data_IF_857408260408
#
_entry.id   IF_857408260408
#
_cell.length_a   1.000
_cell.length_b   1.000
_cell.length_c   1.000
_cell.angle_alpha   90.00
_cell.angle_beta   90.00
_cell.angle_gamma   90.00
#
_symmetry.space_group_name_H-M   'P 1'
#
loop_
_entity.id
_entity.type
_entity.pdbx_description
1 polymer ?
#
# COMPACT_ATOMS: atom_id res chain seq x y z
N UNK A 1 -18.67 5.88 5.39
CA UNK A 1 -18.73 4.86 4.91
C UNK A 1 -17.50 4.90 4.51
N UNK A 2 -16.29 3.52 4.11
CA UNK A 2 -15.18 4.01 3.38
C UNK A 2 -15.21 4.37 1.99
N UNK A 3 -14.02 5.58 1.62
CA UNK A 3 -13.92 5.82 0.70
C UNK A 3 -12.55 5.40 -0.28
N UNK A 4 -13.01 5.55 -1.74
CA UNK A 4 -12.25 4.64 -2.75
C UNK A 4 -11.90 5.56 -3.70
N UNK A 5 -11.04 5.46 -4.58
CA UNK A 5 -10.66 6.40 -5.84
C UNK A 5 -10.65 4.79 -6.73
N UNK A 6 -11.33 5.18 -7.89
CA UNK A 6 -11.24 4.57 -9.29
C UNK A 6 -10.03 5.43 -10.05
N UNK A 7 -8.91 4.76 -10.52
CA UNK A 7 -8.01 5.23 -11.25
C UNK A 7 -8.43 4.42 -13.03
N UNK A 8 -8.70 5.21 -14.06
CA UNK A 8 -9.49 5.31 -15.07
C UNK A 8 -7.67 5.31 -15.89
N UNK A 9 -7.10 4.49 -16.27
CA UNK A 9 -5.91 4.38 -17.07
C UNK A 9 -5.99 5.11 -18.41
N UNK A 10 -7.28 4.73 -18.89
CA UNK A 10 -7.38 5.12 -20.38
C UNK A 10 -7.57 6.80 -20.53
N UNK A 11 -8.12 7.34 -19.63
CA UNK A 11 -8.46 8.60 -19.44
C UNK A 11 -6.67 9.07 -18.90
N UNK A 12 -6.16 8.70 -18.09
CA UNK A 12 -4.96 9.00 -17.80
C UNK A 12 -4.08 9.77 -18.56
N UNK A 13 -3.38 10.93 -18.99
CA UNK A 13 -2.47 11.52 -20.26
C UNK A 13 -1.54 11.89 -19.60
N UNK A 14 -0.76 11.38 -18.53
CA UNK A 14 0.65 11.43 -17.88
C UNK A 14 0.85 12.59 -17.59
N UNK A 15 0.47 13.64 -17.50
CA UNK A 15 0.53 15.31 -17.08
C UNK A 15 1.32 15.59 -16.29
N UNK A 16 1.49 14.29 -14.92
CA UNK A 16 1.96 14.13 -13.53
C UNK A 16 1.65 15.54 -12.54
N UNK A 17 0.21 15.90 -12.71
CA UNK A 17 -0.53 17.21 -11.90
C UNK A 17 -0.69 15.95 -10.49
N UNK A 18 -1.23 14.96 -10.46
CA UNK A 18 -1.23 14.41 -9.65
C UNK A 18 -0.14 13.86 -8.07
N UNK A 19 1.14 14.18 -9.12
CA UNK A 19 2.11 13.44 -8.48
C UNK A 19 2.64 15.15 -7.69
N UNK A 20 2.75 16.31 -8.47
CA UNK A 20 2.89 17.78 -8.16
C UNK A 20 2.12 17.69 -6.55
N UNK A 21 0.30 17.92 -6.98
CA UNK A 21 -0.30 18.50 -5.76
C UNK A 21 0.15 17.22 -4.82
N UNK A 22 0.19 16.20 -5.17
CA UNK A 22 0.63 15.21 -3.08
C UNK A 22 2.19 16.25 -3.05
N UNK A 23 2.84 16.54 -3.44
CA UNK A 23 4.23 16.80 -3.51
C UNK A 23 3.85 18.01 -2.21
N UNK A 24 2.99 18.70 -3.46
CA UNK A 24 3.08 20.08 -2.82
C UNK A 24 2.22 19.99 -1.02
N UNK A 25 1.47 19.07 -1.44
CA UNK A 25 0.20 19.56 0.00
C UNK A 25 0.79 18.59 1.10
N UNK A 26 1.86 17.44 0.66
CA UNK A 26 2.48 16.53 2.13
C UNK A 26 3.39 17.48 2.36
N UNK A 27 3.82 19.22 2.09
CA UNK A 27 5.97 19.47 2.00
C UNK A 27 6.80 18.77 2.02
N UNK A 28 6.49 17.77 0.76
CA UNK A 28 7.55 16.85 0.62
C UNK A 28 9.04 17.60 -0.18
N UNK A 29 10.41 17.62 0.39
CA UNK A 29 11.49 18.38 -0.48
C UNK A 29 11.92 17.66 -1.79
N UNK A 30 12.44 18.68 -2.47
CA UNK A 30 13.10 18.41 -4.03
C UNK A 30 13.77 17.24 -3.93
N UNK A 31 13.30 16.17 -4.75
CA UNK A 31 14.51 14.88 -5.20
C UNK A 31 15.38 15.75 -5.76
N UNK A 32 16.39 15.36 -6.36
CA UNK A 32 17.56 15.56 -6.96
C UNK A 32 17.28 14.09 -8.14
N UNK A 33 16.91 15.26 -9.03
CA UNK A 33 16.61 14.12 -10.41
C UNK A 33 18.11 14.29 -11.98
N UNK A 34 18.39 13.36 -12.54
CA UNK A 34 18.89 13.39 -13.62
C UNK A 34 18.14 13.53 -14.80
N UNK A 35 18.82 13.67 -15.74
CA UNK A 35 17.99 13.20 -17.09
C UNK A 35 18.87 11.46 -17.87
N UNK A 36 17.64 10.72 -17.59
CA UNK A 36 17.99 9.18 -17.64
C UNK A 36 17.89 8.41 -19.26
N UNK A 37 17.40 9.36 -19.86
CA UNK A 37 16.52 9.26 -21.40
C UNK A 37 15.03 8.74 -21.37
N UNK A 38 14.78 8.33 -19.68
CA UNK A 38 13.31 8.70 -19.65
C UNK A 38 12.74 9.50 -19.35
N UNK A 39 11.26 9.56 -19.06
CA UNK A 39 10.23 10.51 -18.58
C UNK A 39 9.69 10.15 -17.23
N UNK A 40 10.31 9.39 -16.95
CA UNK A 40 10.07 8.93 -15.23
C UNK A 40 10.96 10.14 -14.36
N UNK A 41 10.21 10.69 -13.89
CA UNK A 41 10.85 11.84 -12.96
C UNK A 41 10.06 11.90 -11.56
N UNK A 42 10.52 11.15 -10.54
CA UNK A 42 11.85 10.65 -9.87
C UNK A 42 11.32 9.28 -10.43
N UNK A 43 12.40 8.51 -10.64
CA UNK A 43 12.21 6.73 -11.81
C UNK A 43 11.54 5.92 -10.31
N UNK A 44 11.80 6.32 -9.33
CA UNK A 44 11.47 5.51 -8.05
C UNK A 44 10.64 6.20 -6.99
N UNK A 45 9.19 5.73 -6.44
CA UNK A 45 9.23 5.96 -4.96
C UNK A 45 9.88 6.02 -4.22
N UNK A 46 10.09 7.48 -3.15
CA UNK A 46 10.86 7.30 -2.07
C UNK A 46 10.40 7.83 -0.79
N UNK A 47 10.79 8.70 0.34
CA UNK A 47 10.40 9.14 1.12
C UNK A 47 9.91 10.87 0.47
N UNK A 48 10.33 11.11 -0.29
CA UNK A 48 10.11 12.14 -0.89
C UNK A 48 8.47 12.47 -2.02
N UNK A 49 8.71 10.99 -2.64
CA UNK A 49 7.80 10.83 -3.53
C UNK A 49 6.55 9.83 -3.15
N UNK A 50 5.10 10.18 -2.84
CA UNK A 50 4.19 9.42 -2.03
C UNK A 50 3.33 8.64 -3.43
N UNK A 51 3.54 9.53 -4.45
CA UNK A 51 2.66 9.08 -5.85
C UNK A 51 3.92 9.62 -6.61
N UNK A 52 3.27 8.42 -7.85
CA UNK A 52 4.43 9.13 -9.14
C UNK A 52 3.50 8.85 -10.13
N UNK A 53 3.21 8.77 -11.28
CA UNK A 53 3.01 8.39 -12.48
C UNK A 53 4.54 7.82 -13.36
N UNK A 54 4.56 6.49 -13.91
CA UNK A 54 5.14 5.29 -14.60
C UNK A 54 5.21 5.66 -16.44
N UNK A 55 5.39 5.77 -16.98
CA UNK A 55 5.41 6.17 -18.71
C UNK A 55 5.78 4.67 -19.06
N UNK A 56 5.02 4.02 -19.65
CA UNK A 56 5.27 2.62 -20.53
C UNK A 56 4.86 2.44 -21.62
N UNK A 57 5.71 2.73 -22.10
CA UNK A 57 6.36 2.56 -23.57
C UNK A 57 6.29 1.16 -24.34
N UNK A 58 5.42 0.74 -25.42
CA UNK A 58 4.63 -0.48 -26.06
C UNK A 58 4.44 0.13 -27.52
N UNK A 59 4.49 -1.23 -27.94
CA UNK A 59 3.89 -1.36 -29.37
C UNK A 59 2.54 -1.82 -29.80
N UNK A 60 1.20 -1.41 -29.89
CA UNK A 60 0.24 -2.10 -30.45
C UNK A 60 -0.05 -2.45 -32.10
N UNK A 61 -0.06 -3.12 -32.61
CA UNK A 61 -0.27 -3.68 -33.80
C UNK A 61 0.97 -3.11 -35.14
N UNK A 62 1.64 -2.75 -34.36
CA UNK A 62 2.75 -2.09 -35.16
C UNK A 62 2.79 -0.62 -34.83
N UNK A 63 1.80 0.07 -33.72
CA UNK A 63 1.73 1.82 -34.21
C UNK A 63 2.93 1.92 -32.29
N UNK A 64 3.31 2.21 -32.05
CA UNK A 64 3.76 2.74 -31.01
C UNK A 64 3.05 3.25 -30.10
N UNK A 65 2.47 2.82 -28.40
CA UNK A 65 1.76 3.34 -27.49
C UNK A 65 2.53 3.78 -26.32
N UNK A 66 1.61 4.72 -25.73
CA UNK A 66 2.28 5.02 -24.06
C UNK A 66 1.42 4.33 -23.28
N UNK A 67 1.66 4.34 -22.26
CA UNK A 67 0.82 4.05 -21.49
C UNK A 67 1.27 4.94 -19.60
N UNK A 68 0.75 5.21 -18.82
CA UNK A 68 0.51 5.98 -17.44
C UNK A 68 -0.37 5.41 -16.70
N UNK A 69 0.75 5.08 -15.87
CA UNK A 69 0.51 4.46 -14.94
C UNK A 69 0.18 4.98 -13.31
N UNK A 70 -0.56 5.65 -12.69
CA UNK A 70 -0.11 6.23 -11.59
C UNK A 70 0.03 4.65 -10.53
N UNK A 71 1.24 5.03 -9.52
CA UNK A 71 1.34 3.93 -8.79
C UNK A 71 1.17 5.08 -7.06
N UNK A 72 1.13 4.81 -5.89
CA UNK A 72 0.93 4.59 -5.09
C UNK A 72 0.83 3.96 -3.82
N UNK A 73 0.04 4.22 -3.02
CA UNK A 73 -0.18 3.46 -1.77
C UNK A 73 -1.37 2.80 -2.48
N UNK A 74 -2.29 1.58 -1.96
CA UNK A 74 -3.18 1.28 -2.42
C UNK A 74 -4.50 1.28 -1.04
N UNK A 75 -3.60 1.18 0.15
CA UNK A 75 -4.52 1.68 1.20
C UNK A 75 -5.75 0.07 1.42
N UNK A 76 -4.88 -0.98 1.40
CA UNK A 76 -5.89 -2.37 1.68
C UNK A 76 -7.16 -2.27 2.67
N UNK A 77 -7.87 -2.83 2.36
CA UNK A 77 -9.01 -3.26 3.37
C UNK A 77 -8.55 -3.64 4.69
N UNK A 78 -7.90 -4.82 4.54
CA UNK A 78 -7.39 -5.72 5.36
C UNK A 78 -5.19 -5.16 5.21
N UNK A 79 -5.09 -4.49 5.69
CA UNK A 79 -3.66 -3.56 5.37
C UNK A 79 -2.81 -4.46 6.28
N UNK A 80 -1.70 -5.50 5.70
CA UNK A 80 -1.17 -6.08 5.94
C UNK A 80 0.36 -5.24 6.87
N UNK A 81 0.64 -3.97 6.23
CA UNK A 81 1.84 -3.35 6.99
C UNK A 81 0.86 -2.66 8.12
N UNK A 82 0.04 -2.37 8.28
CA UNK A 82 -0.86 -2.31 9.73
C UNK A 82 -0.39 -3.52 10.88
N UNK A 83 -1.25 -4.67 10.05
CA UNK A 83 -1.22 -6.15 11.52
C UNK A 83 -0.03 -6.32 11.54
N UNK A 84 1.41 -6.11 10.92
CA UNK A 84 2.84 -6.48 11.22
C UNK A 84 3.73 -5.38 12.18
N UNK A 85 2.63 -4.31 12.36
CA UNK A 85 3.06 -3.15 13.02
C UNK A 85 2.90 -3.53 14.50
N UNK A 86 4.40 -3.88 15.49
CA UNK A 86 4.27 -4.38 16.12
C UNK A 86 3.49 -3.31 18.06
N UNK A 87 3.61 -1.81 16.97
CA UNK A 87 3.29 -0.78 18.53
C UNK A 87 2.90 0.21 17.50
N UNK A 88 1.68 -0.42 16.79
CA UNK A 88 0.58 -0.09 16.09
C UNK A 88 0.43 1.59 15.52
N UNK A 89 1.53 1.75 14.85
CA UNK A 89 2.48 2.86 14.57
C UNK A 89 1.05 3.22 13.15
N UNK A 90 1.01 1.93 12.18
CA UNK A 90 -0.10 2.32 11.08
C UNK A 90 -1.27 1.41 11.84
N UNK A 91 -2.20 2.15 11.67
CA UNK A 91 -3.76 2.07 11.54
C UNK A 91 -4.78 2.28 10.37
N UNK A 92 -5.56 1.31 10.29
CA UNK A 92 -6.77 1.35 8.99
C UNK A 92 -8.02 2.51 9.79
N UNK A 93 -7.89 3.17 9.33
CA UNK A 93 -8.94 3.86 9.91
C UNK A 93 -10.35 4.04 9.33
N UNK A 94 -11.52 4.50 9.65
CA UNK A 94 -13.22 4.32 9.54
C UNK A 94 -13.43 5.20 8.09
N UNK A 95 -12.44 6.05 7.73
CA UNK A 95 -12.74 6.25 6.34
C UNK A 95 -11.97 5.65 5.29
N UNK A 96 -11.12 4.42 5.28
CA UNK A 96 -10.54 3.56 4.57
C UNK A 96 -8.85 4.17 4.55
N UNK A 97 -8.56 5.28 4.89
CA UNK A 97 -7.05 5.57 4.70
C UNK A 97 -6.31 4.85 5.91
N UNK A 98 -4.98 4.24 5.25
CA UNK A 98 -3.64 3.63 6.41
C UNK A 98 -3.36 4.34 6.64
N UNK A 99 -3.28 5.46 7.77
CA UNK A 99 -2.49 6.13 8.61
C UNK A 99 -1.28 5.82 9.63
N UNK A 100 -0.43 6.91 9.81
CA UNK A 100 0.97 6.37 10.14
C UNK A 100 0.98 7.62 11.12
N UNK A 101 1.53 6.97 12.60
CA UNK A 101 1.85 7.79 13.45
C UNK A 101 2.91 7.68 13.90
N UNK A 102 4.32 8.62 13.85
CA UNK A 102 5.16 8.62 13.93
C UNK A 102 6.21 8.67 15.11
N UNK A 103 5.24 9.15 16.14
CA UNK A 103 6.01 8.86 17.90
C UNK A 103 5.17 7.91 17.98
N UNK A 104 4.98 6.77 17.36
CA UNK A 104 5.14 5.20 17.85
C UNK A 104 6.06 4.25 17.19
N UNK A 105 6.53 5.05 16.30
CA UNK A 105 7.08 4.20 15.39
C UNK A 105 8.66 3.82 15.56
N UNK A 106 9.40 2.31 16.15
CA UNK A 106 10.24 2.15 16.77
C UNK A 106 11.06 1.92 15.39
N UNK A 107 11.19 2.17 14.04
CA UNK A 107 11.74 2.40 12.86
C UNK A 107 12.23 0.10 12.34
N UNK A 108 11.04 -0.58 13.23
CA UNK A 108 11.62 -2.09 12.59
C UNK A 108 11.30 -2.69 11.43
N UNK A 109 11.05 -1.90 10.29
CA UNK A 109 10.55 -1.71 8.87
C UNK A 109 9.57 -2.99 8.50
N UNK A 110 9.24 -3.15 9.48
CA UNK A 110 8.40 -4.73 9.08
C UNK A 110 7.39 -4.75 8.25
N UNK A 111 6.93 -3.18 7.94
CA UNK A 111 5.37 -2.86 7.21
C UNK A 111 6.17 -2.58 5.34
N UNK A 112 7.40 -2.71 5.72
CA UNK A 112 8.31 -2.29 3.99
C UNK A 112 7.96 -3.76 4.30
N UNK A 113 8.55 -4.87 4.49
CA UNK A 113 8.41 -6.39 4.01
C UNK A 113 6.88 -7.07 3.89
N UNK A 114 5.77 -6.72 5.04
CA UNK A 114 4.79 -6.75 4.89
C UNK A 114 3.63 -6.41 3.66
N UNK A 115 3.98 -5.72 3.05
CA UNK A 115 3.59 -4.78 1.85
C UNK A 115 3.57 -5.46 0.82
N UNK A 116 2.55 -6.29 -0.06
CA UNK A 116 2.82 -6.98 -1.32
C UNK A 116 3.26 -5.92 -2.85
N UNK A 117 3.03 -4.98 -2.46
CA UNK A 117 2.92 -3.93 -3.40
C UNK A 117 4.36 -2.84 -2.86
N UNK A 118 4.98 -3.26 -2.70
CA UNK A 118 6.27 -2.52 -2.03
C UNK A 118 6.30 -0.76 -1.72
N UNK A 119 5.27 -0.93 -1.38
CA UNK A 119 4.88 0.94 -0.98
C UNK A 119 5.68 1.34 0.26
N UNK A 120 5.69 1.00 1.22
CA UNK A 120 6.58 2.31 2.19
C UNK A 120 7.47 2.39 1.95
N UNK A 121 8.32 3.45 2.07
CA UNK A 121 9.98 3.84 1.66
C UNK A 121 10.30 4.73 3.30
N UNK A 122 11.24 4.40 3.56
CA UNK A 122 12.01 5.18 4.89
C UNK A 122 12.96 6.20 4.69
N UNK A 123 13.17 6.96 5.12
CA UNK A 123 14.02 8.36 5.20
C UNK A 123 15.08 7.69 5.84
N UNK A 124 15.80 7.11 5.16
CA UNK A 124 17.30 6.61 5.66
C UNK A 124 17.88 8.10 6.08
N UNK A 125 17.84 8.97 6.26
CA UNK A 125 18.79 10.25 6.58
C UNK A 125 18.70 10.28 7.94
N UNK A 126 17.92 9.63 8.50
CA UNK A 126 17.46 10.13 10.15
C UNK A 126 17.61 8.65 10.78
N UNK A 127 19.12 8.01 10.77
CA UNK A 127 19.59 6.74 11.24
C UNK A 127 18.80 6.34 12.45
N UNK A 128 18.37 7.38 13.57
CA UNK A 128 17.86 7.17 15.16
C UNK A 128 16.58 7.20 15.28
N UNK A 129 16.03 7.62 14.12
CA UNK A 129 14.75 7.81 13.86
C UNK A 129 13.96 7.80 12.53
N UNK A 130 13.75 6.58 11.51
CA UNK A 130 13.42 6.36 10.42
C UNK A 130 12.13 6.53 10.64
N UNK A 131 11.58 7.68 9.66
CA UNK A 131 10.08 7.61 9.31
C UNK A 131 9.41 6.64 7.99
N UNK A 132 8.45 6.67 8.44
CA UNK A 132 7.95 5.67 7.20
C UNK A 132 6.89 6.73 6.41
N UNK A 133 7.31 6.43 4.88
CA UNK A 133 6.56 7.13 3.98
C UNK A 133 5.97 6.73 3.41
N UNK A 134 4.62 7.07 3.28
CA UNK A 134 3.99 6.28 2.10
C UNK A 134 2.60 7.41 1.58
N UNK A 135 1.81 7.30 0.91
CA UNK A 135 0.49 8.35 0.53
C UNK A 135 -0.23 7.91 2.40
N UNK A 136 -0.86 9.23 2.69
CA UNK A 136 -1.68 9.10 3.22
C UNK A 136 -3.16 8.80 3.12
N UNK A 137 -3.60 9.07 1.69
CA UNK A 137 -4.68 8.85 1.14
C UNK A 137 -5.94 10.65 1.98
N UNK A 138 -4.64 11.43 2.01
CA UNK A 138 -5.20 12.85 2.53
C UNK A 138 -6.08 12.80 3.35
N UNK A 139 -5.61 11.59 4.38
CA UNK A 139 -6.73 11.79 5.34
C UNK A 139 -7.43 12.58 6.31
N UNK A 140 -6.37 14.44 6.74
CA UNK A 140 -6.55 15.13 7.06
C UNK A 140 -7.94 16.14 6.40
N UNK A 141 -7.29 16.04 4.69
CA UNK A 141 -8.66 16.72 3.67
C UNK A 141 -9.32 15.78 3.92
N UNK A 142 -9.77 14.99 4.39
CA UNK A 142 -10.83 13.75 3.95
C UNK A 142 -11.64 14.41 5.19
N UNK A 143 -11.28 14.96 6.63
CA UNK A 143 -11.68 15.20 7.42
C UNK A 143 -12.58 16.38 7.50
N UNK A 144 -11.71 17.34 6.65
CA UNK A 144 -12.46 18.36 6.04
C UNK A 144 -13.53 18.52 4.69
N UNK A 145 -14.24 17.61 4.61
CA UNK A 145 -14.73 16.81 3.50
C UNK A 145 -14.11 17.41 1.91
N UNK A 146 -12.76 17.38 1.83
CA UNK A 146 -12.25 17.59 0.76
C UNK A 146 -11.58 17.00 -0.16
N UNK A 147 -11.39 16.88 -1.02
CA UNK A 147 -11.52 16.06 -2.19
C UNK A 147 -9.53 15.52 -2.01
N UNK A 148 -9.40 14.26 -1.70
CA UNK A 148 -7.69 14.13 -1.92
C UNK A 148 -6.76 15.09 -2.88
N UNK A 149 -5.81 15.76 -2.93
CA UNK A 149 -5.16 16.22 -3.52
C UNK A 149 -4.38 16.47 -4.89
N UNK A 150 -4.44 14.85 -5.04
CA UNK A 150 -4.33 14.09 -6.64
C UNK A 150 -5.59 14.09 -7.22
N UNK A 151 -6.74 14.11 -6.74
CA UNK A 151 -7.92 13.56 -7.16
C UNK A 151 -8.68 14.86 -7.50
N UNK A 152 -8.78 15.92 -7.11
CA UNK A 152 -9.07 17.51 -7.22
C UNK A 152 -8.24 18.02 -8.32
N UNK A 153 -7.03 17.90 -8.95
CA UNK A 153 -5.87 18.00 -9.60
C UNK A 153 -6.32 17.70 -10.64
N UNK A 154 -7.15 16.44 -11.25
CA UNK A 154 -6.86 15.53 -12.46
C UNK A 154 -7.99 16.25 -13.35
N UNK A 155 -6.97 17.04 -14.71
CA UNK A 155 -7.74 17.51 -15.32
C UNK A 155 -8.86 16.62 -16.28
N UNK A 156 -8.84 15.32 -16.62
CA UNK A 156 -8.96 14.60 -17.36
C UNK A 156 -10.38 13.76 -16.54
N UNK A 157 -10.40 13.98 -15.32
CA UNK A 157 -11.24 12.92 -14.15
C UNK A 157 -10.75 11.81 -14.17
N UNK A 158 -9.62 11.31 -14.66
CA UNK A 158 -9.21 9.93 -14.61
C UNK A 158 -9.19 9.45 -12.92
N UNK A 159 -9.07 9.92 -12.27
CA UNK A 159 -9.04 9.63 -10.59
C UNK A 159 -10.60 10.21 -10.88
N UNK A 160 -11.47 9.42 -9.98
CA UNK A 160 -12.58 9.37 -9.22
C UNK A 160 -12.73 8.83 -7.78
N UNK A 161 -13.23 9.86 -6.58
CA UNK A 161 -13.31 9.80 -5.38
C UNK A 161 -14.45 10.44 -4.93
N UNK A 162 -15.23 8.93 -3.94
CA UNK A 162 -16.21 8.79 -3.31
C UNK A 162 -16.39 7.77 -2.47
N UNK A 163 -17.76 7.46 -2.20
CA UNK A 163 -18.11 6.07 -1.52
C UNK A 163 -17.51 4.37 -1.89
N UNK A 164 -16.99 3.86 -1.81
CA UNK A 164 -16.46 2.52 -2.16
C UNK A 164 -17.40 1.73 -2.93
N UNK A 165 -18.40 1.37 -2.48
CA UNK A 165 -19.47 0.66 -3.54
C UNK A 165 -20.12 1.40 -4.45
N UNK A 166 -20.14 2.80 -4.55
CA UNK A 166 -20.30 3.84 -5.42
C UNK A 166 -19.43 3.92 -6.75
N UNK A 167 -18.04 4.12 -6.21
CA UNK A 167 -16.71 3.91 -7.22
C UNK A 167 -16.64 2.80 -8.02
N UNK A 168 -16.71 1.50 -7.12
CA UNK A 168 -16.93 -0.06 -7.53
C UNK A 168 -17.72 0.01 -8.61
N UNK A 169 -19.64 0.66 -8.59
CA UNK A 169 -20.28 0.62 -9.36
C UNK A 169 -19.96 1.34 -10.52
N UNK A 170 -19.63 2.39 -10.43
CA UNK A 170 -18.99 3.09 -11.73
C UNK A 170 -17.39 2.93 -12.45
N UNK A 171 -17.02 1.77 -11.69
CA UNK A 171 -15.83 1.09 -12.33
C UNK A 171 -16.40 0.03 -13.37
N UNK A 172 -17.32 -0.88 -12.70
CA UNK A 172 -18.20 -1.65 -13.43
C UNK A 172 -18.69 -1.64 -14.33
N UNK A 173 -19.61 -0.17 -14.57
CA UNK A 173 -20.49 0.48 -15.61
C UNK A 173 -19.21 0.47 -16.70
N UNK A 174 -18.26 1.55 -16.45
CA UNK A 174 -17.40 1.69 -17.69
C UNK A 174 -16.49 0.14 -18.42
N UNK A 175 -16.56 -0.91 -17.79
CA UNK A 175 -15.77 -2.00 -18.17
C UNK A 175 -17.26 -2.35 -18.92
N UNK A 176 -18.55 -2.16 -18.67
CA UNK A 176 -19.58 -2.85 -19.10
C UNK A 176 -19.41 -2.20 -20.89
N UNK A 177 -18.89 -1.36 -21.23
CA UNK A 177 -19.00 -0.74 -22.09
C UNK A 177 -17.92 -1.22 -23.44
N UNK A 178 -17.22 -2.48 -23.19
CA UNK A 178 -16.26 -3.20 -23.85
C UNK A 178 -14.98 -2.27 -24.14
N UNK A 179 -14.87 -1.29 -23.82
CA UNK A 179 -13.60 -0.14 -24.23
C UNK A 179 -12.22 -0.84 -23.16
N UNK A 180 -12.79 -2.07 -22.30
CA UNK A 180 -11.59 -1.78 -21.38
C UNK A 180 -11.21 -3.56 -21.23
N UNK A 181 -10.37 -4.38 -20.39
CA UNK A 181 -9.85 -5.19 -20.23
C UNK A 181 -10.95 -6.44 -19.93
N UNK A 182 -12.03 -5.87 -19.42
CA UNK A 182 -12.80 -6.64 -18.13
C UNK A 182 -12.46 -6.86 -16.83
N UNK A 183 -11.23 -6.62 -16.23
CA UNK A 183 -10.49 -6.58 -14.75
C UNK A 183 -10.71 -4.93 -14.18
N UNK A 184 -10.92 -5.49 -12.70
CA UNK A 184 -10.52 -4.61 -12.07
C UNK A 184 -9.18 -4.51 -10.85
N UNK A 185 -8.03 -4.50 -11.29
CA UNK A 185 -7.50 -4.37 -10.29
C UNK A 185 -7.01 -3.58 -8.90
N UNK A 186 -6.96 -4.24 -7.54
CA UNK A 186 -7.35 -3.72 -6.60
C UNK A 186 -9.10 -4.07 -6.12
N UNK A 187 -9.43 -4.59 -6.89
CA UNK A 187 -10.98 -5.46 -6.67
C UNK A 187 -10.61 -6.44 -5.23
N UNK A 188 -9.81 -6.99 -5.90
CA UNK A 188 -9.50 -8.44 -4.75
C UNK A 188 -8.10 -8.72 -4.75
N UNK A 189 -7.27 -8.33 -5.09
CA UNK A 189 -6.28 -7.95 -4.70
C UNK A 189 -5.51 -7.66 -3.01
N UNK A 190 -4.28 -8.63 -2.07
CA UNK A 190 -4.90 -8.93 -0.70
C UNK A 190 -6.11 -8.42 -0.17
N UNK A 191 -6.92 -9.02 -0.31
CA UNK A 191 -8.53 -8.77 0.19
C UNK A 191 -9.23 -7.38 -0.56
N UNK A 192 -8.43 -7.21 -1.20
CA UNK A 192 -8.93 -5.60 -2.03
C UNK A 192 -8.28 -4.41 -0.87
N UNK A 193 -8.56 -3.78 -2.16
CA UNK A 193 -7.99 -2.34 -1.59
C UNK A 193 -9.06 -1.09 -1.75
N UNK A 194 -8.48 0.01 -1.16
CA UNK A 194 -9.13 1.41 -1.40
C UNK A 194 -8.82 2.70 -2.71
N UNK A 195 -7.70 1.88 -3.26
CA UNK A 195 -7.47 1.88 -4.91
C UNK A 195 -7.89 0.94 -5.82
N UNK A 196 -8.51 1.62 -6.64
CA UNK A 196 -8.38 0.41 -7.31
C UNK A 196 -8.80 1.04 -9.38
N UNK A 197 -8.36 -0.21 -10.05
CA UNK A 197 -7.93 0.41 -11.41
C UNK A 197 -8.52 -0.66 -12.47
N UNK A 198 -9.35 0.58 -13.49
CA UNK A 198 -9.47 -0.23 -14.60
C UNK A 198 -8.45 0.46 -15.61
N UNK A 199 -8.43 -0.62 -16.71
CA UNK A 199 -7.29 -0.53 -18.21
C UNK A 199 -7.89 -0.75 -19.07
N UNK A 200 -7.87 -0.32 -20.43
CA UNK A 200 -7.46 -1.09 -22.33
C UNK A 200 -6.83 -1.90 -22.17
N UNK A 201 -6.37 -2.39 -21.37
CA UNK A 201 -4.57 -3.99 -21.49
C UNK A 201 -4.39 -4.70 -20.17
N UNK A 202 -4.10 -5.96 -20.53
CA UNK A 202 -4.11 -6.71 -18.95
C UNK A 202 -2.93 -6.11 -18.24
N UNK A 203 -3.68 -5.80 -16.88
CA UNK A 203 -2.51 -5.26 -15.95
C UNK A 203 -0.45 -5.99 -15.86
N UNK A 204 -1.25 -7.33 -16.03
CA UNK A 204 0.45 -7.47 -16.01
C UNK A 204 1.46 -7.04 -17.42
N UNK A 205 0.67 -6.59 -18.74
CA UNK A 205 2.12 -5.19 -19.93
C UNK A 205 1.37 -4.06 -19.10
N UNK A 206 1.10 -4.05 -17.83
CA UNK A 206 0.96 -2.38 -17.59
C UNK A 206 2.09 -2.41 -16.18
N UNK A 207 2.66 -3.18 -16.11
CA UNK A 207 3.37 -3.76 -14.92
C UNK A 207 3.07 -3.97 -13.53
N UNK A 208 1.44 -3.77 -13.36
CA UNK A 208 1.48 -4.42 -12.22
C UNK A 208 1.66 -5.45 -11.49
N UNK A 209 1.85 -5.76 -10.20
CA UNK A 209 1.91 -7.29 -9.66
C UNK A 209 0.88 -8.02 -9.37
N UNK A 210 0.68 -8.78 -10.71
CA UNK A 210 -0.73 -9.58 -10.74
C UNK A 210 -0.36 -11.19 -9.92
N UNK A 211 0.88 -11.39 -9.09
CA UNK A 211 0.99 -12.51 -8.01
C UNK A 211 0.59 -11.96 -6.23
N UNK A 212 0.21 -10.90 -6.50
CA UNK A 212 -0.19 -10.67 -5.10
C UNK A 212 -1.63 -11.72 -5.41
N UNK A 213 -1.73 -12.11 -4.00
CA UNK A 213 -2.92 -12.85 -3.48
C UNK A 213 -4.36 -12.12 -3.37
N UNK A 214 -5.14 -12.81 -3.79
CA UNK A 214 -6.76 -12.33 -3.55
C UNK A 214 -7.58 -12.71 -2.16
N UNK A 215 -6.98 -12.72 -1.74
CA UNK A 215 -7.07 -13.39 -0.16
C UNK A 215 -6.27 -12.14 0.92
N UNK A 216 -6.71 -11.45 1.95
CA UNK A 216 -6.01 -10.92 2.66
C UNK A 216 -4.76 -11.40 3.40
N UNK A 217 -3.67 -10.64 3.73
CA UNK A 217 -2.73 -11.29 3.99
C UNK A 217 -2.87 -11.48 5.94
N UNK A 218 -3.21 -10.82 6.47
CA UNK A 218 -3.25 -10.84 7.82
C UNK A 218 -3.48 -11.67 8.68
N UNK A 219 -4.35 -12.84 7.86
CA UNK A 219 -5.05 -14.32 8.39
C UNK A 219 -4.41 -15.46 8.67
N UNK A 220 -2.78 -15.22 7.22
CA UNK A 220 -1.66 -16.08 7.01
C UNK A 220 -1.22 -16.29 8.48
N UNK A 221 -0.81 -15.08 8.65
CA UNK A 221 -0.02 -14.95 10.18
C UNK A 221 -0.45 -15.06 11.03
N UNK A 222 -1.74 -14.55 11.33
CA UNK A 222 -2.50 -14.84 12.74
C UNK A 222 -2.89 -16.25 12.93
N UNK A 223 -3.06 -16.77 12.56
CA UNK A 223 -2.98 -18.58 12.56
C UNK A 223 -1.55 -18.99 12.79
N UNK A 224 -0.44 -18.64 12.54
CA UNK A 224 0.43 -19.05 13.80
C UNK A 224 1.10 -18.48 14.83
N UNK A 225 0.56 -16.76 14.93
CA UNK A 225 0.60 -15.92 15.40
C UNK A 225 0.03 -15.99 16.88
N UNK A 226 -1.23 -16.69 16.92
CA UNK A 226 -2.30 -16.91 17.80
C UNK A 226 -2.06 -18.09 18.75
N UNK A 227 -0.84 -19.30 18.17
CA UNK A 227 -0.42 -19.91 18.79
C UNK A 227 0.64 -20.33 19.45
N UNK A 228 1.05 -19.14 19.50
CA UNK A 228 2.47 -18.42 19.93
C UNK A 228 2.51 -18.65 22.09
N UNK A 229 1.09 -17.79 22.36
CA UNK A 229 1.40 -17.91 23.54
C UNK A 229 0.94 -19.32 24.28
N UNK A 230 0.15 -20.09 23.99
CA UNK A 230 -0.08 -21.72 24.31
C UNK A 230 0.82 -22.39 24.27
N UNK A 231 1.94 -22.49 23.12
CA UNK A 231 3.33 -22.71 23.24
C UNK A 231 4.31 -22.21 24.03
N UNK A 232 4.39 -21.11 24.12
CA UNK A 232 5.31 -20.51 25.29
C UNK A 232 4.83 -21.09 27.16
N UNK A 233 3.63 -21.09 27.11
CA UNK A 233 3.09 -21.79 28.24
C UNK A 233 3.37 -23.33 28.37
N UNK A 234 3.16 -23.83 27.23
CA UNK A 234 3.44 -25.44 26.96
C UNK A 234 5.15 -25.64 27.37
N UNK A 235 5.66 -24.71 26.59
CA UNK A 235 7.12 -25.09 27.31
C UNK A 235 8.04 -24.51 28.45
N UNK A 236 6.87 -23.64 28.76
CA UNK A 236 7.12 -23.38 30.32
C UNK A 236 6.89 -24.03 31.42
N UNK A 237 5.91 -25.02 31.10
CA UNK A 237 5.53 -26.13 32.15
C UNK A 237 6.35 -27.15 31.84
N UNK A 238 7.10 -27.32 30.72
CA UNK A 238 7.88 -28.83 30.41
C UNK A 238 9.35 -28.22 31.19
N UNK A 239 9.75 -27.10 31.25
CA UNK A 239 11.10 -26.95 31.72
C UNK A 239 11.34 -26.74 33.12
N UNK A 240 9.78 -25.94 33.36
CA UNK A 240 9.18 -26.30 34.96
C UNK A 240 9.11 -27.93 35.77
N UNK A 241 8.52 -28.18 35.06
CA UNK A 241 8.65 -29.56 35.45
C UNK A 241 9.73 -30.50 35.39
N UNK A 242 10.51 -30.09 34.18
CA UNK A 242 12.29 -30.96 34.17
C UNK A 242 13.30 -30.28 35.34
N UNK A 243 12.79 -29.07 35.91
CA UNK A 243 13.81 -28.26 36.86
C UNK A 243 13.10 -29.18 38.08
N UNK A 244 12.15 -28.87 38.48
CA UNK A 244 11.22 -29.61 39.52
C UNK A 244 12.03 -31.13 39.79
N UNK A 245 11.89 -31.80 38.93
CA UNK A 245 11.98 -33.75 38.79
C UNK A 245 13.94 -33.20 38.90
N UNK A 246 14.86 -32.69 38.49
CA UNK A 246 15.91 -32.28 38.80
C UNK A 246 16.08 -31.87 40.18
N UNK A 247 15.48 -31.00 40.91
CA UNK A 247 15.77 -30.51 42.11
C UNK A 247 14.88 -31.33 43.55
N UNK A 248 14.28 -32.54 42.63
CA UNK A 248 14.20 -33.71 43.99
C UNK A 248 14.74 -34.88 43.93
N UNK A 249 16.36 -34.66 42.70
CA UNK A 249 16.76 -36.29 43.06
C UNK A 249 17.55 -35.58 44.70
N UNK A 250 18.24 -37.03 44.85
CA UNK A 250 18.77 -37.12 46.08
C UNK A 250 19.60 -35.85 46.23
N UNK A 251 19.93 -34.93 47.14
CA UNK A 251 21.15 -34.02 47.79
C UNK A 251 22.28 -35.23 47.93
N UNK A 252 23.16 -35.38 47.50
CA UNK A 252 24.16 -36.20 47.61
C UNK A 252 24.64 -35.72 48.73
N UNK A 253 24.70 -36.85 50.05
CA UNK A 253 25.25 -36.19 51.55
C UNK A 253 27.16 -36.69 50.85
N UNK A 254 27.70 -34.84 51.68
CA UNK A 254 28.82 -34.87 52.12
C UNK A 254 29.10 -35.78 53.27
#
# INVERSE_FOLDING_TARGET
MPKSVLVDLTRCIGCRGCQVACKSWNEMSVVKTTVTGSFENPPAMSEHCYTRIRYQEGEAGGVPVWNFVKEQCLHCKEPACASACPVGALVKTKSGAVTYDFDKCIGCRYCMVACPFEIPKYEWSKAQQPWVKKCTFCAERQADNLLPACVKTCPTGALLFGEAEEVLAVAKKRIATGKYNGEIYGEKEAGGTAWIYIADRPFAELGFNTRVPKEALPPYTWSSLSKIPVEIVGFAAVLGGLAWVRNRGPKGGE
#
